data_IF_073312250738
#
_entry.id   IF_073312250738
#
_cell.length_a   1.000
_cell.length_b   1.000
_cell.length_c   1.000
_cell.angle_alpha   90.00
_cell.angle_beta   90.00
_cell.angle_gamma   90.00
#
_symmetry.space_group_name_H-M   'P 1'
#
loop_
_entity.id
_entity.type
_entity.pdbx_description
1 polymer ?
#
# COMPACT_ATOMS: atom_id res chain seq x y z
N UNK A 1 -16.47 -3.23 5.22
CA UNK A 1 -16.18 -2.16 4.54
C UNK A 1 -15.56 -2.88 3.11
N UNK A 2 -14.15 -3.13 2.96
CA UNK A 2 -13.77 -3.86 2.24
C UNK A 2 -14.08 -5.27 1.08
N UNK A 3 -14.85 -6.33 2.12
CA UNK A 3 -16.19 -7.54 1.57
C UNK A 3 -17.30 -7.04 1.10
N UNK A 4 -17.97 -5.57 1.51
CA UNK A 4 -19.01 -4.90 1.12
C UNK A 4 -18.77 -4.49 -0.50
N UNK A 5 -17.38 -3.67 -0.95
CA UNK A 5 -17.49 -3.49 -2.30
C UNK A 5 -17.00 -4.54 -3.10
N UNK A 6 -16.51 -5.53 -2.41
CA UNK A 6 -16.90 -7.17 -3.37
C UNK A 6 -17.74 -7.29 -3.46
N UNK A 7 -18.86 -7.36 -2.86
CA UNK A 7 -19.73 -8.00 -2.68
C UNK A 7 -20.73 -6.76 -3.85
N UNK A 8 -20.81 -5.73 -3.55
CA UNK A 8 -21.09 -5.10 -4.78
C UNK A 8 -20.90 -5.43 -6.45
N UNK A 9 -19.65 -5.46 -6.36
CA UNK A 9 -18.56 -5.47 -7.67
C UNK A 9 -19.28 -7.17 -8.00
N UNK A 10 -19.30 -8.77 -7.42
CA UNK A 10 -19.77 -9.22 -7.75
C UNK A 10 -21.05 -9.83 -8.23
N UNK A 11 -22.00 -9.22 -6.98
CA UNK A 11 -23.10 -9.61 -7.05
C UNK A 11 -24.15 -8.99 -7.59
N UNK A 12 -23.86 -7.46 -7.63
CA UNK A 12 -24.90 -6.41 -8.37
C UNK A 12 -23.81 -5.87 -10.17
N UNK A 13 -22.80 -5.45 -9.97
CA UNK A 13 -22.18 -5.00 -10.91
C UNK A 13 -21.77 -5.93 -11.89
N UNK A 14 -21.64 -7.20 -11.42
CA UNK A 14 -21.13 -8.16 -12.67
C UNK A 14 -22.34 -8.70 -13.47
N UNK A 15 -23.48 -9.16 -12.75
CA UNK A 15 -24.80 -9.14 -13.22
C UNK A 15 -25.41 -8.05 -13.89
N UNK A 16 -25.33 -7.11 -13.64
CA UNK A 16 -25.81 -6.14 -14.47
C UNK A 16 -25.20 -5.91 -15.37
N UNK A 17 -23.77 -5.67 -15.60
CA UNK A 17 -23.21 -5.57 -16.45
C UNK A 17 -23.51 -6.53 -18.11
N UNK A 18 -23.47 -7.80 -17.36
CA UNK A 18 -23.70 -8.97 -18.25
C UNK A 18 -25.10 -8.51 -19.17
N UNK A 19 -26.26 -8.81 -18.04
CA UNK A 19 -27.69 -8.55 -17.97
C UNK A 19 -27.79 -6.93 -19.15
N UNK A 20 -27.41 -6.53 -18.99
CA UNK A 20 -27.62 -4.89 -20.08
C UNK A 20 -26.86 -4.80 -21.49
N UNK A 21 -25.08 -5.82 -21.00
CA UNK A 21 -24.31 -5.32 -22.44
C UNK A 21 -24.83 -6.66 -23.49
N UNK A 22 -25.75 -8.32 -22.86
CA UNK A 22 -25.84 -9.08 -23.69
C UNK A 22 -27.10 -8.66 -25.06
N UNK A 23 -27.86 -7.01 -24.77
CA UNK A 23 -28.28 -6.90 -25.55
C UNK A 23 -28.55 -5.73 -26.55
N UNK A 24 -26.76 -5.60 -26.38
CA UNK A 24 -25.88 -4.26 -27.05
C UNK A 24 -26.41 -3.02 -26.56
N UNK A 25 -27.53 -2.60 -25.67
CA UNK A 25 -26.90 -1.67 -24.96
C UNK A 25 -26.63 -0.89 -24.01
N UNK A 26 -25.15 -1.35 -23.67
CA UNK A 26 -24.35 -1.07 -23.20
C UNK A 26 -22.78 -0.82 -24.34
N UNK A 27 -22.94 -1.07 -25.63
CA UNK A 27 -22.20 -1.44 -26.70
C UNK A 27 -21.63 0.20 -27.08
N UNK A 28 -22.52 1.17 -26.91
CA UNK A 28 -21.70 3.07 -26.86
C UNK A 28 -20.76 3.44 -25.97
N UNK A 29 -20.84 2.78 -24.67
CA UNK A 29 -20.18 3.30 -23.11
C UNK A 29 -19.47 2.35 -22.39
N UNK A 30 -18.98 0.75 -23.09
CA UNK A 30 -18.08 0.25 -22.91
C UNK A 30 -17.14 -0.16 -23.98
N UNK A 31 -15.41 -0.02 -23.94
CA UNK A 31 -14.53 0.12 -24.55
C UNK A 31 -14.59 -1.52 -25.16
N UNK A 32 -15.30 -2.60 -24.84
CA UNK A 32 -15.42 -3.87 -25.80
C UNK A 32 -16.85 -4.49 -25.59
N UNK A 33 -17.84 -5.03 -26.89
CA UNK A 33 -18.80 -5.68 -26.95
C UNK A 33 -18.89 -6.81 -25.66
N UNK A 34 -19.75 -7.28 -24.82
CA UNK A 34 -20.19 -8.23 -24.33
C UNK A 34 -20.63 -9.35 -25.11
N UNK A 35 -19.47 -10.49 -25.00
CA UNK A 35 -20.11 -11.96 -26.29
C UNK A 35 -20.13 -12.66 -25.26
N UNK A 36 -21.21 -13.50 -25.64
CA UNK A 36 -22.49 -14.07 -25.16
C UNK A 36 -21.27 -15.19 -24.42
N UNK A 37 -20.38 -15.77 -24.47
CA UNK A 37 -19.18 -16.61 -23.94
C UNK A 37 -18.78 -16.02 -22.85
N UNK A 38 -18.52 -14.81 -21.91
CA UNK A 38 -17.80 -14.30 -21.30
C UNK A 38 -18.02 -14.53 -20.07
N UNK A 39 -17.10 -15.27 -19.55
CA UNK A 39 -17.15 -15.51 -17.81
C UNK A 39 -16.81 -14.50 -17.09
N UNK A 40 -17.79 -14.61 -15.44
CA UNK A 40 -18.04 -13.79 -14.90
C UNK A 40 -16.71 -12.95 -14.11
N UNK A 41 -15.14 -13.72 -14.59
CA UNK A 41 -14.41 -13.29 -13.99
C UNK A 41 -13.50 -12.13 -15.44
N UNK A 42 -14.12 -12.19 -16.84
CA UNK A 42 -13.75 -11.60 -18.00
C UNK A 42 -14.67 -10.33 -17.27
N UNK A 43 -15.90 -10.14 -16.56
CA UNK A 43 -16.37 -9.40 -17.01
C UNK A 43 -16.32 -8.56 -16.00
N UNK A 44 -15.68 -9.15 -14.94
CA UNK A 44 -14.96 -8.33 -13.57
C UNK A 44 -13.57 -7.24 -14.00
N UNK A 45 -12.74 -8.87 -14.64
CA UNK A 45 -11.64 -7.68 -15.32
C UNK A 45 -11.85 -6.69 -16.17
N UNK A 46 -12.34 -6.86 -17.51
CA UNK A 46 -12.47 -6.21 -18.55
C UNK A 46 -13.66 -4.98 -17.97
N UNK A 47 -14.93 -4.86 -17.29
CA UNK A 47 -15.07 -3.48 -16.84
C UNK A 47 -15.56 -3.55 -15.57
N UNK A 48 -15.78 -4.09 -14.70
CA UNK A 48 -15.51 -3.89 -13.06
C UNK A 48 -14.81 -3.13 -12.35
N UNK A 49 -13.48 -3.73 -13.13
CA UNK A 49 -12.55 -3.11 -12.12
C UNK A 49 -11.78 -2.04 -12.61
N UNK A 50 -12.70 -1.24 -13.74
CA UNK A 50 -12.68 0.24 -14.56
C UNK A 50 -13.38 1.06 -13.27
N UNK A 51 -14.96 0.66 -12.95
CA UNK A 51 -15.32 1.10 -11.86
C UNK A 51 -14.69 1.31 -11.16
N UNK A 52 -14.64 0.34 -10.33
CA UNK A 52 -13.18 0.36 -9.12
C UNK A 52 -11.90 1.38 -9.56
N UNK A 53 -11.42 1.49 -10.08
CA UNK A 53 -10.25 2.46 -10.29
C UNK A 53 -11.14 4.14 -10.53
N UNK A 54 -11.78 4.39 -11.34
CA UNK A 54 -12.99 5.30 -10.79
C UNK A 54 -13.33 6.20 -9.18
N UNK A 55 -13.53 4.47 -8.93
CA UNK A 55 -13.62 4.69 -7.75
C UNK A 55 -12.61 5.27 -6.58
N UNK A 56 -11.33 4.46 -7.47
CA UNK A 56 -10.40 4.60 -5.99
C UNK A 56 -9.73 5.84 -6.61
N UNK A 57 -10.24 6.68 -7.42
CA UNK A 57 -9.43 7.61 -8.28
C UNK A 57 -10.32 9.10 -7.27
N UNK A 58 -11.47 8.95 -7.48
CA UNK A 58 -12.06 9.73 -6.48
C UNK A 58 -12.10 9.47 -5.11
N UNK A 59 -11.73 8.21 -4.25
CA UNK A 59 -11.29 8.37 -3.33
C UNK A 59 -10.23 8.88 -2.89
N UNK A 60 -9.47 9.20 -3.51
CA UNK A 60 -7.67 9.60 -3.67
C UNK A 60 -7.78 10.89 -3.56
N UNK A 61 -8.72 11.58 -4.36
CA UNK A 61 -9.15 13.01 -4.11
C UNK A 61 -9.71 13.46 -2.70
N UNK A 62 -10.43 12.65 -2.50
CA UNK A 62 -10.95 12.72 -0.79
C UNK A 62 -10.05 13.10 -0.41
N UNK A 63 -9.11 11.98 0.13
CA UNK A 63 -7.78 11.97 0.59
C UNK A 63 -7.10 12.62 0.76
N UNK A 64 -6.69 13.32 -0.48
CA UNK A 64 -6.12 14.63 -0.74
C UNK A 64 -6.74 15.66 0.33
N UNK A 65 -7.74 15.93 -0.47
CA UNK A 65 -8.98 17.08 0.40
C UNK A 65 -8.90 17.23 1.93
N UNK A 66 -8.86 16.38 2.20
CA UNK A 66 -8.78 16.10 4.02
C UNK A 66 -7.46 16.19 4.51
N UNK A 67 -6.40 15.63 3.97
CA UNK A 67 -5.19 15.63 4.54
C UNK A 67 -4.80 17.18 4.09
N UNK A 68 -5.13 18.08 3.12
CA UNK A 68 -4.79 19.72 3.08
C UNK A 68 -4.44 20.39 4.21
N UNK A 69 -5.18 19.57 5.55
CA UNK A 69 -4.92 20.48 6.58
C UNK A 69 -4.10 20.43 7.18
N UNK A 70 -4.07 19.39 7.55
CA UNK A 70 -2.45 18.87 8.02
C UNK A 70 -1.34 19.06 7.25
N UNK A 71 -1.62 19.41 5.85
CA UNK A 71 -0.16 19.97 5.12
C UNK A 71 0.00 21.51 5.40
N UNK A 72 -1.23 22.35 5.51
CA UNK A 72 -0.85 23.34 5.38
C UNK A 72 -0.19 24.05 7.17
N UNK A 73 -0.70 22.82 7.90
CA UNK A 73 0.01 22.86 9.28
C UNK A 73 1.22 22.86 9.66
N UNK A 74 1.31 21.59 9.04
CA UNK A 74 2.94 21.15 8.82
C UNK A 74 3.99 21.70 7.92
N UNK A 75 3.48 22.32 6.37
CA UNK A 75 4.38 23.65 6.28
C UNK A 75 4.56 24.96 6.97
N UNK A 76 3.90 25.63 7.78
CA UNK A 76 4.21 26.52 8.57
C UNK A 76 4.77 26.12 9.64
N UNK A 77 4.70 24.62 10.11
CA UNK A 77 5.90 24.61 11.17
C UNK A 77 7.12 24.63 10.76
N UNK A 78 7.65 23.73 9.37
CA UNK A 78 8.70 23.36 8.86
C UNK A 78 9.69 24.78 8.45
N UNK A 79 8.65 26.18 8.47
CA UNK A 79 9.09 27.39 7.44
C UNK A 79 9.51 28.02 8.81
N UNK A 80 8.64 27.62 10.07
CA UNK A 80 9.39 28.55 11.59
C UNK A 80 10.60 27.85 11.90
N UNK A 81 10.68 26.24 11.41
CA UNK A 81 11.96 26.02 12.12
C UNK A 81 12.76 26.23 11.20
N UNK A 82 12.94 26.68 10.27
CA UNK A 82 13.94 27.34 9.38
C UNK A 82 14.47 28.56 9.83
N UNK A 83 13.67 29.45 10.42
CA UNK A 83 13.96 30.41 11.16
C UNK A 83 14.51 30.98 11.95
N UNK A 84 14.67 29.20 12.98
CA UNK A 84 15.73 29.43 14.17
C UNK A 84 16.44 28.54 14.40
N UNK A 85 17.87 28.94 13.86
CA UNK A 85 18.32 27.75 14.42
C UNK A 85 19.53 27.82 15.91
N UNK A 86 18.79 26.42 15.93
CA UNK A 86 19.29 25.78 17.34
C UNK A 86 20.61 25.71 17.45
N UNK A 87 21.10 25.84 18.80
CA UNK A 87 22.57 26.39 19.01
C UNK A 87 22.79 24.64 19.15
N UNK A 88 24.23 24.39 19.23
CA UNK A 88 24.69 23.13 19.14
C UNK A 88 24.81 22.90 20.71
N UNK A 89 23.73 21.98 21.08
CA UNK A 89 23.77 21.36 22.94
C UNK A 89 25.02 20.91 22.90
N UNK A 90 25.79 21.46 24.45
CA UNK A 90 27.21 21.01 24.76
C UNK A 90 26.75 19.49 25.40
N UNK A 91 25.72 18.85 25.66
CA UNK A 91 25.43 18.36 26.86
C UNK A 91 25.43 16.73 25.30
N UNK A 92 26.20 15.28 26.27
CA UNK A 92 25.73 14.36 25.31
C UNK A 92 24.39 13.75 25.33
N UNK A 93 23.50 14.32 25.01
CA UNK A 93 22.11 14.22 25.38
C UNK A 93 21.48 15.09 24.17
N UNK A 94 22.17 15.95 23.63
CA UNK A 94 21.51 17.07 22.64
C UNK A 94 22.87 16.88 21.12
N UNK A 95 23.71 16.10 21.37
CA UNK A 95 24.83 16.25 20.28
C UNK A 95 23.92 15.43 18.96
N UNK A 96 23.88 16.48 18.50
CA UNK A 96 23.57 15.97 16.90
C UNK A 96 24.34 15.75 15.94
N UNK A 97 24.13 15.16 14.96
CA UNK A 97 24.76 15.09 13.74
C UNK A 97 25.31 16.39 13.37
N UNK A 98 26.66 17.17 12.55
CA UNK A 98 26.68 17.68 11.89
C UNK A 98 26.04 18.19 10.75
N UNK A 99 25.44 19.51 10.76
CA UNK A 99 24.76 19.56 9.31
C UNK A 99 24.86 19.58 8.03
N UNK A 100 26.32 19.47 7.88
CA UNK A 100 26.85 19.45 7.01
C UNK A 100 27.22 18.24 6.53
N UNK A 101 27.15 17.13 7.51
CA UNK A 101 26.92 15.74 6.79
C UNK A 101 25.79 15.54 6.40
N UNK A 102 24.54 15.63 6.77
CA UNK A 102 23.18 15.79 6.41
C UNK A 102 23.06 16.37 5.09
N UNK A 103 23.65 17.74 4.57
CA UNK A 103 23.82 18.10 3.82
C UNK A 103 24.13 17.20 2.23
N UNK A 104 25.57 16.99 2.70
CA UNK A 104 26.08 16.19 1.68
C UNK A 104 25.56 14.80 1.61
N UNK A 105 25.21 14.41 2.37
CA UNK A 105 24.01 13.05 2.06
C UNK A 105 23.21 13.45 1.42
N UNK A 106 22.15 14.70 1.67
CA UNK A 106 21.07 14.73 0.67
C UNK A 106 21.62 15.54 -0.56
N UNK A 107 22.61 16.23 -1.06
CA UNK A 107 23.14 16.19 -2.39
C UNK A 107 23.92 14.71 -3.04
N UNK A 108 24.08 13.68 -2.17
CA UNK A 108 24.79 12.76 -3.13
C UNK A 108 23.42 12.08 -3.09
N UNK A 109 22.59 11.86 -2.43
CA UNK A 109 21.09 10.79 -2.71
C UNK A 109 20.38 11.41 -3.45
N UNK A 110 20.65 12.70 -4.11
CA UNK A 110 20.26 13.63 -5.14
C UNK A 110 20.40 13.62 -6.35
N UNK A 111 21.36 13.57 -6.01
CA UNK A 111 22.73 13.31 -7.32
C UNK A 111 22.02 11.52 -8.12
N UNK A 112 22.44 10.64 -7.02
CA UNK A 112 21.91 9.42 -7.04
C UNK A 112 20.14 9.13 -7.65
N UNK A 113 19.62 9.97 -7.16
CA UNK A 113 18.23 9.95 -7.81
C UNK A 113 18.05 10.38 -9.47
N UNK A 114 18.74 11.28 -9.44
CA UNK A 114 18.79 12.48 -11.09
C UNK A 114 19.59 11.21 -12.12
N UNK A 115 20.40 10.71 -11.28
CA UNK A 115 21.20 9.46 -12.55
C UNK A 115 20.24 8.56 -12.69
N UNK A 116 19.56 7.87 -11.69
CA UNK A 116 18.33 7.07 -12.11
C UNK A 116 17.07 7.68 -12.86
N UNK A 117 17.10 8.78 -12.57
CA UNK A 117 15.87 9.70 -13.08
C UNK A 117 16.05 9.71 -14.95
N UNK A 118 17.34 9.83 -15.23
CA UNK A 118 17.76 9.71 -16.29
C UNK A 118 18.39 8.90 -17.28
N UNK A 119 18.10 7.46 -16.53
CA UNK A 119 18.28 5.95 -17.14
C UNK A 119 16.56 5.67 -17.61
N UNK A 120 15.73 6.12 -16.66
CA UNK A 120 14.18 6.04 -17.58
C UNK A 120 14.02 7.02 -19.18
N UNK A 121 13.61 6.56 -19.80
CA UNK A 121 13.01 6.95 -20.97
C UNK A 121 12.29 8.09 -20.95
N UNK A 122 12.76 9.18 -21.71
CA UNK A 122 12.32 10.63 -21.34
C UNK A 122 13.10 11.63 -21.90
N UNK A 123 12.92 12.85 -21.61
CA UNK A 123 13.67 13.96 -21.97
C UNK A 123 14.59 14.23 -20.46
N UNK A 124 15.72 15.00 -20.61
CA UNK A 124 16.52 15.66 -19.52
C UNK A 124 15.64 16.13 -18.63
N UNK A 125 14.78 17.72 -19.23
CA UNK A 125 14.12 18.17 -18.74
C UNK A 125 13.48 17.54 -17.60
N UNK A 126 12.71 16.30 -18.65
CA UNK A 126 11.42 15.60 -17.24
C UNK A 126 12.14 14.85 -16.06
N UNK A 127 13.38 14.64 -16.56
CA UNK A 127 14.28 13.62 -15.18
C UNK A 127 14.54 14.69 -14.55
N UNK A 128 15.07 16.11 -14.39
CA UNK A 128 14.99 17.28 -13.70
C UNK A 128 13.99 17.29 -13.33
N UNK A 129 12.69 17.64 -13.40
CA UNK A 129 11.31 17.44 -13.08
C UNK A 129 11.28 16.82 -11.94
N UNK A 130 11.75 15.27 -12.28
CA UNK A 130 11.55 14.73 -11.56
C UNK A 130 12.23 14.18 -10.01
N UNK A 131 13.24 14.49 -10.23
CA UNK A 131 14.25 15.08 -9.33
C UNK A 131 13.74 16.41 -8.25
N UNK A 132 13.60 17.39 -8.69
CA UNK A 132 12.97 18.48 -8.67
C UNK A 132 12.17 18.05 -7.43
N UNK A 133 10.33 17.27 -7.67
CA UNK A 133 9.40 17.03 -7.61
C UNK A 133 9.86 16.26 -6.02
N UNK A 134 11.04 15.08 -6.41
CA UNK A 134 11.15 14.02 -5.38
C UNK A 134 11.69 14.94 -4.19
N UNK A 135 12.50 15.66 -4.09
CA UNK A 135 13.13 16.71 -3.24
C UNK A 135 12.27 17.51 -2.65
N UNK A 136 11.13 18.43 -3.23
CA UNK A 136 10.33 18.57 -2.90
C UNK A 136 9.43 18.56 -1.82
N UNK A 137 9.18 17.18 -2.86
CA UNK A 137 7.91 16.71 -1.56
C UNK A 137 8.67 15.84 -0.33
N UNK A 138 9.64 14.97 -0.72
CA UNK A 138 10.07 14.85 0.05
C UNK A 138 10.71 15.25 1.58
N UNK A 139 11.45 16.38 1.33
CA UNK A 139 11.41 17.65 2.06
C UNK A 139 9.80 18.49 2.75
N UNK A 140 8.94 18.37 2.33
CA UNK A 140 7.83 19.00 3.02
C UNK A 140 7.43 18.01 3.02
N UNK A 141 7.39 16.42 3.53
CA UNK A 141 6.69 15.50 3.83
C UNK A 141 7.26 14.93 4.94
N UNK A 142 8.86 14.74 4.68
CA UNK A 142 9.65 14.34 6.08
C UNK A 142 8.89 15.35 7.40
N UNK A 143 8.94 16.75 7.10
CA UNK A 143 8.03 17.21 8.04
C UNK A 143 6.85 16.94 8.63
N UNK A 144 6.02 17.10 7.73
CA UNK A 144 4.85 16.60 8.07
C UNK A 144 4.60 15.17 8.61
N UNK A 145 5.48 14.35 8.39
CA UNK A 145 5.42 13.12 9.27
C UNK A 145 5.93 13.09 10.66
N UNK A 146 7.10 14.09 10.58
CA UNK A 146 7.87 14.08 11.93
C UNK A 146 6.76 14.90 13.10
N UNK A 147 6.00 15.99 12.64
CA UNK A 147 5.26 16.18 12.86
C UNK A 147 3.77 15.70 13.70
N UNK A 148 3.39 14.85 13.09
CA UNK A 148 2.09 14.10 12.86
C UNK A 148 2.31 13.21 14.02
N UNK A 149 3.59 12.25 13.81
CA UNK A 149 3.81 11.47 14.79
C UNK A 149 4.28 12.35 16.18
N UNK A 150 4.96 12.71 16.16
CA UNK A 150 5.54 13.59 17.63
C UNK A 150 4.57 13.90 18.39
N UNK A 151 2.33 14.16 17.55
CA UNK A 151 1.93 14.77 17.98
C UNK A 151 1.07 13.81 18.34
N UNK A 152 0.81 12.64 16.99
CA UNK A 152 -0.31 11.36 17.26
C UNK A 152 0.26 9.98 16.91
N UNK A 153 1.49 9.90 17.27
CA UNK A 153 1.92 8.67 16.79
C UNK A 153 1.60 8.25 15.49
N UNK A 154 1.17 8.63 14.51
CA UNK A 154 0.75 8.36 12.88
C UNK A 154 1.11 8.67 12.11
N UNK A 155 1.69 8.11 11.42
CA UNK A 155 2.17 8.73 10.29
C UNK A 155 1.61 8.77 8.90
N UNK A 156 0.96 9.52 8.70
CA UNK A 156 -0.37 10.00 7.51
C UNK A 156 0.58 9.27 6.12
N UNK A 157 1.32 8.10 6.02
CA UNK A 157 1.74 7.82 4.76
C UNK A 157 1.18 7.46 3.52
N UNK A 158 -0.10 6.66 3.52
CA UNK A 158 -0.79 6.45 2.58
C UNK A 158 -1.52 7.48 1.35
N UNK A 159 -1.77 9.02 2.63
CA UNK A 159 -2.48 10.13 2.09
C UNK A 159 -1.39 11.06 1.26
N UNK A 160 -0.43 11.34 1.80
CA UNK A 160 0.90 11.37 1.17
C UNK A 160 1.21 10.64 0.49
N UNK A 161 1.14 9.70 -0.01
CA UNK A 161 1.69 8.79 -0.68
C UNK A 161 0.73 9.54 -2.49
N UNK A 162 -0.38 8.75 -2.02
CA UNK A 162 -1.26 9.49 -3.11
C UNK A 162 -1.40 10.70 -3.57
N UNK A 163 -1.17 11.55 -2.78
CA UNK A 163 -0.98 13.44 -3.22
C UNK A 163 -0.08 13.30 -3.91
N UNK A 164 1.21 12.73 -3.64
CA UNK A 164 2.55 12.37 -4.52
C UNK A 164 2.69 11.87 -5.73
N UNK A 165 1.77 10.73 -6.18
CA UNK A 165 0.85 10.26 -7.29
C UNK A 165 0.66 11.16 -8.65
N UNK A 166 -0.69 11.76 -7.81
CA UNK A 166 -1.87 12.86 -8.53
C UNK A 166 -1.11 14.17 -8.54
N UNK A 167 -0.20 14.89 -7.97
CA UNK A 167 0.37 16.27 -8.05
C UNK A 167 1.63 15.66 -9.26
N UNK A 168 2.45 15.13 -9.19
CA UNK A 168 3.56 14.25 -9.84
C UNK A 168 2.70 13.69 -11.14
N UNK A 169 1.81 13.37 -11.16
CA UNK A 169 1.08 12.79 -12.48
C UNK A 169 0.70 14.20 -13.30
N UNK A 170 0.14 14.91 -12.57
CA UNK A 170 -0.36 16.07 -13.19
C UNK A 170 0.93 17.16 -14.08
N UNK A 171 1.44 17.34 -13.22
CA UNK A 171 3.14 17.90 -13.78
C UNK A 171 4.01 17.43 -14.51
N UNK A 172 4.13 15.47 -14.48
CA UNK A 172 4.66 15.04 -15.33
C UNK A 172 3.72 15.49 -16.78
N UNK A 173 2.89 15.31 -16.83
CA UNK A 173 1.73 15.47 -17.94
C UNK A 173 2.14 16.51 -18.81
N UNK A 174 2.70 17.75 -17.91
CA UNK A 174 2.98 19.19 -18.57
C UNK A 174 4.21 18.89 -19.42
N UNK A 175 4.86 17.96 -18.76
CA UNK A 175 6.10 17.95 -19.79
C UNK A 175 6.13 17.08 -20.44
N UNK A 176 5.15 16.41 -21.21
CA UNK A 176 5.16 15.83 -22.50
C UNK A 176 5.31 14.38 -21.92
N UNK A 177 5.47 13.90 -20.83
CA UNK A 177 5.50 12.34 -20.22
C UNK A 177 4.05 11.92 -19.93
N UNK A 178 3.76 10.91 -20.80
CA UNK A 178 2.77 10.24 -20.69
C UNK A 178 2.80 8.34 -20.85
N UNK A 179 1.82 7.82 -21.10
CA UNK A 179 2.31 6.64 -21.02
C UNK A 179 2.66 5.44 -20.37
N UNK A 180 3.58 4.39 -20.40
CA UNK A 180 4.18 3.56 -19.70
C UNK A 180 5.21 4.61 -18.54
N UNK A 181 5.69 5.53 -19.61
CA UNK A 181 6.98 5.72 -19.42
C UNK A 181 6.86 6.85 -18.05
N UNK A 182 5.81 7.83 -18.38
CA UNK A 182 4.87 8.57 -17.30
C UNK A 182 4.56 7.73 -15.96
N UNK A 183 4.28 6.65 -16.10
CA UNK A 183 3.67 5.41 -15.08
C UNK A 183 5.16 5.58 -14.47
N UNK A 184 5.94 5.25 -15.15
CA UNK A 184 7.27 4.87 -14.42
C UNK A 184 8.05 6.21 -13.50
N UNK A 185 7.82 7.08 -14.52
CA UNK A 185 8.35 8.61 -13.60
C UNK A 185 7.47 8.97 -12.28
N UNK A 186 6.10 8.68 -12.59
CA UNK A 186 5.31 9.12 -11.34
C UNK A 186 5.53 7.99 -10.29
N UNK A 187 5.68 7.13 -10.50
CA UNK A 187 5.68 5.40 -9.41
C UNK A 187 7.16 5.75 -8.60
N UNK A 188 8.54 6.15 -9.13
CA UNK A 188 9.90 6.10 -8.84
C UNK A 188 9.72 7.44 -8.21
N UNK A 189 9.08 8.73 -8.58
CA UNK A 189 8.95 9.59 -7.18
C UNK A 189 8.15 9.59 -6.14
N UNK A 190 7.12 8.95 -5.94
CA UNK A 190 6.02 8.36 -5.22
C UNK A 190 6.43 7.32 -4.35
N UNK A 191 7.53 6.58 -4.74
CA UNK A 191 7.96 5.36 -4.03
C UNK A 191 8.88 6.22 -2.96
N UNK A 192 10.31 6.56 -3.63
CA UNK A 192 11.59 7.40 -3.23
C UNK A 192 10.39 8.91 -2.11
N UNK A 193 9.40 8.99 -2.09
CA UNK A 193 9.30 10.24 -1.40
C UNK A 193 8.51 9.30 -0.37
N UNK A 194 7.54 8.37 -0.78
CA UNK A 194 6.97 7.24 0.70
C UNK A 194 7.98 6.90 1.60
N UNK A 195 8.97 5.91 0.65
CA UNK A 195 10.15 6.22 1.75
C UNK A 195 10.49 7.11 2.68
N UNK A 196 11.42 7.86 1.64
CA UNK A 196 11.69 9.19 2.75
C UNK A 196 10.86 9.23 4.18
N UNK A 197 9.56 9.68 3.78
CA UNK A 197 8.09 10.64 4.85
C UNK A 197 8.17 9.16 5.63
N UNK A 198 8.27 8.00 5.40
CA UNK A 198 7.73 6.50 6.22
C UNK A 198 9.19 6.29 7.30
N UNK A 199 10.55 6.20 6.76
CA UNK A 199 11.36 6.56 7.24
C UNK A 199 11.24 7.67 8.32
N UNK A 200 12.22 8.75 7.99
CA UNK A 200 11.56 10.11 8.93
C UNK A 200 10.48 10.05 9.83
N UNK A 201 9.89 9.13 9.57
CA UNK A 201 8.34 9.05 10.71
C UNK A 201 8.78 8.48 11.84
N UNK A 202 9.34 7.49 11.27
CA UNK A 202 10.25 6.13 12.19
C UNK A 202 11.25 6.82 13.04
N UNK A 203 12.16 7.65 12.22
CA UNK A 203 13.38 8.36 12.91
C UNK A 203 12.78 8.89 14.42
N UNK A 204 11.58 9.74 14.15
CA UNK A 204 10.88 10.59 15.66
C UNK A 204 10.48 9.76 16.42
N UNK A 205 10.23 8.61 16.17
CA UNK A 205 9.75 7.58 17.50
C UNK A 205 11.14 7.11 17.99
N UNK A 206 11.70 6.93 17.25
CA UNK A 206 13.42 6.16 17.68
C UNK A 206 13.77 7.07 18.60
N UNK A 207 13.95 8.56 17.85
CA UNK A 207 14.35 9.41 18.52
C UNK A 207 13.62 10.01 20.00
N UNK A 208 12.27 9.86 20.01
CA UNK A 208 11.64 10.14 21.53
C UNK A 208 12.23 9.06 22.12
N UNK A 209 12.13 7.82 22.04
CA UNK A 209 12.55 6.55 23.07
C UNK A 209 14.10 6.21 22.78
N UNK A 210 15.03 6.71 22.10
CA UNK A 210 16.02 7.50 22.56
C UNK A 210 16.45 8.58 23.31
N UNK A 211 15.46 9.46 23.46
CA UNK A 211 15.17 10.77 24.46
C UNK A 211 15.23 10.32 25.81
N UNK A 212 14.10 9.26 26.01
CA UNK A 212 13.91 9.00 27.21
C UNK A 212 14.67 7.68 28.08
N UNK A 213 15.75 7.01 26.68
CA UNK A 213 16.35 6.41 27.96
C UNK A 213 18.30 6.86 27.71
N UNK A 214 17.93 8.06 27.91
CA UNK A 214 19.60 9.24 27.69
C UNK A 214 20.30 8.41 26.76
N UNK A 215 19.72 8.27 25.49
CA UNK A 215 20.66 7.75 24.45
C UNK A 215 21.42 9.46 23.50
N UNK A 216 21.89 9.20 22.90
CA UNK A 216 22.80 10.25 22.22
C UNK A 216 22.48 10.51 20.75
N UNK A 217 21.57 11.36 20.01
CA UNK A 217 21.20 11.53 18.78
C UNK A 217 22.29 11.06 17.59
N UNK A 218 22.95 11.68 17.99
CA UNK A 218 24.37 11.69 16.75
C UNK A 218 25.18 10.44 16.32
N UNK A 219 24.42 9.17 17.22
CA UNK A 219 24.81 7.92 17.43
C UNK A 219 23.56 6.82 17.11
N UNK A 220 22.50 7.15 17.67
CA UNK A 220 21.12 6.98 17.00
C UNK A 220 20.94 7.00 15.56
N UNK A 221 20.99 7.99 14.79
CA UNK A 221 21.12 8.29 13.64
C UNK A 221 22.23 7.68 12.51
N UNK A 222 23.62 7.72 13.10
CA UNK A 222 24.47 7.00 12.20
C UNK A 222 24.06 5.54 12.17
N UNK A 223 23.60 4.40 12.95
CA UNK A 223 23.24 3.42 13.25
C UNK A 223 21.69 3.24 12.54
N UNK A 224 20.83 4.22 12.50
CA UNK A 224 19.87 4.33 11.39
C UNK A 224 19.98 4.19 10.07
N UNK A 225 20.71 5.19 9.93
CA UNK A 225 21.19 5.04 8.55
C UNK A 225 22.07 3.94 7.80
N UNK A 226 22.53 3.10 8.47
CA UNK A 226 22.98 1.88 8.74
C UNK A 226 22.02 0.95 8.13
N UNK A 227 21.43 0.73 9.13
CA UNK A 227 19.77 -0.38 9.23
C UNK A 227 19.13 0.23 7.90
N UNK A 228 18.69 1.60 7.44
CA UNK A 228 17.66 1.59 6.10
C UNK A 228 19.09 1.17 4.95
N UNK A 229 20.35 1.57 4.95
CA UNK A 229 20.72 0.43 4.28
C UNK A 229 20.66 -0.95 3.67
N UNK A 230 20.40 -1.38 4.84
CA UNK A 230 20.61 -2.74 5.01
C UNK A 230 19.19 -3.33 4.82
N UNK A 231 18.49 -2.08 5.23
CA UNK A 231 16.67 -2.72 4.86
C UNK A 231 16.43 -2.57 3.13
N UNK A 232 16.93 -1.24 2.76
CA UNK A 232 16.99 -1.12 1.42
C UNK A 232 17.36 -2.23 0.28
N UNK A 233 18.55 -2.94 0.61
CA UNK A 233 19.54 -3.94 0.08
C UNK A 233 18.33 -5.73 0.35
N UNK A 234 17.87 -5.84 1.40
CA UNK A 234 17.13 -6.73 1.67
C UNK A 234 15.62 -6.61 0.88
N UNK A 235 15.13 -5.59 0.97
CA UNK A 235 14.10 -5.34 0.52
C UNK A 235 14.22 -5.30 -1.15
N UNK A 236 15.18 -4.83 -2.04
CA UNK A 236 15.10 -4.88 -3.04
C UNK A 236 15.18 -6.00 -3.67
N UNK A 237 16.43 -6.91 -3.16
CA UNK A 237 16.45 -8.18 -3.08
C UNK A 237 15.45 -9.13 -3.07
N UNK A 238 14.33 -9.14 -2.20
CA UNK A 238 13.54 -9.56 -2.05
C UNK A 238 12.50 -9.32 -3.09
N UNK A 239 12.65 -8.24 -3.50
CA UNK A 239 10.80 -7.83 -4.57
C UNK A 239 11.56 -8.30 -5.95
N UNK A 240 12.69 -8.43 -6.52
CA UNK A 240 13.83 -9.26 -7.60
C UNK A 240 13.47 -10.58 -7.24
N UNK A 241 13.23 -11.31 -6.34
CA UNK A 241 13.41 -12.50 -5.83
C UNK A 241 11.76 -13.22 -5.99
N UNK A 242 10.89 -12.58 -5.62
CA UNK A 242 9.58 -12.51 -6.11
C UNK A 242 8.85 -12.01 -7.66
N UNK A 243 9.41 -11.08 -8.05
CA UNK A 243 9.49 -11.07 -9.43
C UNK A 243 9.52 -12.02 -10.35
N UNK A 244 10.99 -12.87 -10.10
CA UNK A 244 11.49 -13.63 -10.74
C UNK A 244 10.83 -15.27 -10.40
N UNK A 245 9.57 -15.37 -9.55
CA UNK A 245 9.32 -16.12 -8.85
C UNK A 245 7.72 -16.53 -9.30
N UNK A 246 6.91 -14.74 -9.25
CA UNK A 246 5.66 -14.90 -9.33
C UNK A 246 5.39 -13.72 -10.54
N UNK A 247 4.19 -13.26 -10.41
CA UNK A 247 3.68 -12.18 -11.21
C UNK A 247 3.11 -11.02 -10.98
N UNK A 248 3.11 -9.53 -11.25
CA UNK A 248 2.49 -9.42 -10.76
C UNK A 248 1.69 -8.49 -11.11
N UNK A 249 0.12 -7.89 -10.53
CA UNK A 249 -1.06 -7.05 -11.43
C UNK A 249 -1.52 -8.22 -11.63
N UNK A 250 -1.39 -8.23 -13.13
CA UNK A 250 -2.51 -9.04 -13.99
C UNK A 250 -1.46 -10.10 -15.09
N UNK A 251 -2.19 -11.48 -14.89
CA UNK A 251 -1.57 -12.66 -15.85
C UNK A 251 -1.06 -11.98 -17.30
N UNK A 252 0.13 -12.16 -17.35
CA UNK A 252 1.14 -12.17 -18.37
C UNK A 252 0.70 -13.00 -19.55
N UNK A 253 0.59 -12.83 -21.11
CA UNK A 253 0.45 -13.90 -22.02
C UNK A 253 1.03 -14.65 -21.92
N UNK A 254 1.12 -16.02 -21.80
CA UNK A 254 2.25 -17.11 -21.72
C UNK A 254 2.94 -17.22 -20.39
N UNK A 255 2.93 -16.54 -19.88
CA UNK A 255 3.94 -16.77 -18.61
C UNK A 255 2.98 -17.52 -17.79
N UNK A 256 3.50 -18.93 -17.17
CA UNK A 256 2.39 -19.68 -16.20
C UNK A 256 2.90 -19.21 -14.70
N UNK A 257 3.27 -18.56 -14.53
CA UNK A 257 3.94 -18.01 -12.93
C UNK A 257 2.55 -17.64 -12.40
N UNK A 258 1.96 -17.75 -11.00
CA UNK A 258 0.85 -17.18 -10.31
C UNK A 258 1.50 -15.80 -10.26
N UNK A 259 -0.27 -14.98 -10.33
CA UNK A 259 -0.09 -13.89 -10.05
C UNK A 259 -0.51 -13.51 -8.53
N UNK A 260 0.63 -12.93 -7.98
CA UNK A 260 0.37 -12.40 -6.50
C UNK A 260 -0.47 -10.93 -6.54
N UNK A 261 -1.59 -11.18 -5.91
CA UNK A 261 -2.44 -10.07 -5.96
C UNK A 261 -1.81 -9.05 -4.60
N UNK A 262 -1.65 -7.59 -5.15
CA UNK A 262 -1.15 -6.71 -3.73
C UNK A 262 -2.14 -5.93 -3.71
N UNK A 263 -2.83 -5.64 -2.77
CA UNK A 263 -3.85 -4.53 -2.63
C UNK A 263 -3.46 -2.97 -2.90
N UNK A 264 -2.61 -2.71 -1.99
CA UNK A 264 -1.85 -1.41 -1.75
C UNK A 264 -1.64 -1.29 -3.14
N UNK A 265 -0.33 -1.70 -3.96
CA UNK A 265 0.16 -1.70 -5.17
C UNK A 265 -0.40 -1.41 -6.11
N UNK A 266 -2.20 -1.90 -6.57
CA UNK A 266 -3.47 -2.28 -7.27
C UNK A 266 -3.93 -0.58 -7.03
N UNK A 267 -4.30 -0.46 -5.74
CA UNK A 267 -4.65 1.06 -5.41
C UNK A 267 -3.27 2.48 -6.46
N UNK A 268 -2.42 1.63 -6.30
CA UNK A 268 -1.17 3.00 -6.78
C UNK A 268 -1.25 3.09 -8.64
N UNK A 269 -1.21 1.67 -8.76
CA UNK A 269 -1.33 1.41 -10.10
C UNK A 269 -2.57 1.96 -10.50
N UNK A 270 -3.41 1.82 -9.61
CA UNK A 270 -4.88 2.39 -10.88
C UNK A 270 -4.70 3.80 -10.98
N UNK A 271 -4.37 4.34 -9.64
CA UNK A 271 -4.49 5.65 -9.71
C UNK A 271 -3.76 6.50 -10.79
N UNK A 272 -2.18 5.91 -10.44
CA UNK A 272 -1.08 6.01 -11.40
C UNK A 272 -1.91 5.83 -13.44
N UNK A 273 -2.21 5.12 -13.22
CA UNK A 273 -2.60 4.54 -14.86
C UNK A 273 -4.28 5.47 -15.51
N UNK A 274 -5.46 5.98 -14.14
CA UNK A 274 -5.74 6.70 -14.58
C UNK A 274 -5.69 7.95 -14.63
N UNK A 275 -4.16 8.77 -14.06
CA UNK A 275 -3.95 9.95 -14.85
C UNK A 275 -3.13 10.04 -16.16
N UNK A 276 -2.26 8.98 -16.35
CA UNK A 276 -1.60 8.58 -17.16
C UNK A 276 -1.69 7.66 -18.51
N UNK A 277 -2.47 7.16 -18.64
CA UNK A 277 -2.52 5.68 -19.31
C UNK A 277 -2.84 6.23 -21.42
N UNK A 278 -3.32 7.59 -21.50
CA UNK A 278 -3.97 8.04 -22.34
C UNK A 278 -4.63 7.45 -23.53
N UNK A 279 -5.32 6.28 -22.66
CA UNK A 279 -5.75 5.19 -23.27
C UNK A 279 -7.41 5.99 -23.64
N UNK A 280 -8.52 5.46 -24.15
CA UNK A 280 -9.89 6.16 -24.72
C UNK A 280 -10.19 5.39 -23.20
N UNK A 281 -10.63 6.22 -22.17
CA UNK A 281 -11.28 5.93 -20.58
C UNK A 281 -12.53 5.55 -21.24
N UNK A 282 -13.16 4.53 -21.09
CA UNK A 282 -14.32 4.21 -20.55
C UNK A 282 -14.65 5.21 -19.51
N UNK A 283 -15.16 6.95 -19.65
CA UNK A 283 -15.18 7.50 -18.78
C UNK A 283 -16.53 7.32 -18.35
N UNK A 284 -17.62 6.12 -19.09
CA UNK A 284 -19.00 6.04 -18.59
C UNK A 284 -18.58 4.90 -16.95
N UNK A 285 -17.39 4.41 -17.49
CA UNK A 285 -17.18 3.48 -16.27
C UNK A 285 -16.82 4.07 -14.99
N UNK A 286 -15.61 5.02 -15.27
CA UNK A 286 -14.92 5.92 -14.56
C UNK A 286 -16.50 6.23 -13.48
N UNK A 287 -16.92 7.11 -14.56
CA UNK A 287 -18.12 8.34 -14.15
C UNK A 287 -19.12 7.93 -12.87
N UNK A 288 -19.20 6.37 -13.11
CA UNK A 288 -20.38 5.40 -12.59
C UNK A 288 -19.34 5.00 -10.93
N UNK A 289 -18.19 4.94 -11.13
CA UNK A 289 -17.35 4.64 -9.84
C UNK A 289 -16.86 5.96 -9.48
N UNK A 290 -17.14 6.87 -9.83
CA UNK A 290 -16.82 8.30 -8.79
C UNK A 290 -18.25 8.42 -8.22
N UNK A 291 -19.11 8.36 -8.56
CA UNK A 291 -20.63 8.51 -8.42
C UNK A 291 -20.74 7.70 -6.91
N UNK A 292 -20.40 6.28 -7.02
CA UNK A 292 -20.56 5.15 -6.25
C UNK A 292 -19.72 5.68 -5.04
N UNK A 293 -18.09 6.17 -4.88
CA UNK A 293 -17.29 6.91 -4.35
C UNK A 293 -17.89 7.82 -3.42
N UNK A 294 -18.42 9.01 -4.27
CA UNK A 294 -19.48 10.01 -3.47
C UNK A 294 -20.42 9.97 -2.56
N UNK A 295 -21.03 8.78 -3.08
CA UNK A 295 -22.34 8.09 -2.00
C UNK A 295 -21.97 7.83 -1.36
N UNK A 296 -20.38 6.47 -1.28
CA UNK A 296 -19.99 5.87 0.14
C UNK A 296 -19.56 6.98 0.96
N UNK A 297 -18.78 7.98 0.44
CA UNK A 297 -18.28 9.12 1.00
C UNK A 297 -19.44 9.92 1.96
N UNK A 298 -20.33 9.96 1.10
CA UNK A 298 -21.54 10.97 2.10
C UNK A 298 -22.20 10.17 2.92
N UNK A 299 -22.26 8.53 3.04
CA UNK A 299 -22.34 7.57 4.06
C UNK A 299 -21.89 7.63 5.14
N UNK A 300 -20.73 8.30 5.35
CA UNK A 300 -19.79 8.43 5.98
C UNK A 300 -18.39 7.25 6.21
N UNK A 301 -18.78 6.34 4.63
CA UNK A 301 -17.62 5.02 4.84
C UNK A 301 -16.73 5.45 4.36
N UNK A 302 -15.45 5.22 4.84
CA UNK A 302 -14.40 6.00 4.01
C UNK A 302 -13.94 4.79 2.76
N UNK A 303 -14.26 5.80 1.78
CA UNK A 303 -14.64 5.10 0.45
C UNK A 303 -13.53 4.64 -0.62
N UNK A 304 -12.30 4.98 -0.06
CA UNK A 304 -11.22 4.43 -0.39
C UNK A 304 -10.63 2.35 -0.25
N UNK A 305 -11.13 2.01 0.97
CA UNK A 305 -11.01 0.87 1.47
C UNK A 305 -12.41 -0.19 0.50
N UNK A 306 -13.89 0.61 0.44
CA UNK A 306 -14.69 0.49 -0.13
C UNK A 306 -14.49 0.24 -1.43
N UNK A 307 -13.79 1.06 -3.04
CA UNK A 307 -13.47 1.01 -3.55
C UNK A 307 -11.91 -0.18 -4.09
N UNK A 308 -10.92 0.26 -3.46
CA UNK A 308 -10.03 -1.25 -3.11
C UNK A 308 -10.90 -2.82 -2.93
N UNK A 309 -12.16 -2.64 -2.00
CA UNK A 309 -13.14 -3.97 -2.06
C UNK A 309 -13.35 -4.33 -3.28
N UNK A 310 -13.79 -3.17 -4.41
CA UNK A 310 -14.51 -3.07 -5.19
C UNK A 310 -13.66 -3.98 -6.82
N UNK A 311 -12.33 -3.48 -6.08
CA UNK A 311 -10.87 -3.87 -7.29
C UNK A 311 -10.74 -5.43 -7.00
N UNK A 312 -10.65 -5.58 -6.36
CA UNK A 312 -10.01 -6.97 -5.57
C UNK A 312 -10.55 -8.12 -5.69
N UNK A 313 -10.46 -9.43 -6.39
CA UNK A 313 -10.89 -10.73 -6.37
C UNK A 313 -11.63 -10.97 -4.62
N UNK A 314 -12.83 -11.44 -4.79
CA UNK A 314 -13.38 -12.01 -3.69
C UNK A 314 -12.64 -12.90 -2.76
N UNK A 315 -12.41 -13.52 -3.25
CA UNK A 315 -11.11 -14.57 -2.40
C UNK A 315 -10.51 -14.06 -1.36
N UNK A 316 -9.87 -13.14 -1.85
CA UNK A 316 -8.95 -12.25 -1.04
C UNK A 316 -9.60 -11.18 0.01
N UNK A 317 -10.59 -10.95 -0.60
CA UNK A 317 -11.50 -9.86 0.77
C UNK A 317 -12.28 -10.89 1.92
N UNK A 318 -12.72 -12.23 1.32
CA UNK A 318 -12.88 -12.95 2.33
C UNK A 318 -12.51 -13.24 3.92
N UNK A 319 -11.15 -14.10 3.41
CA UNK A 319 -10.35 -14.34 5.05
C UNK A 319 -10.13 -12.73 5.82
N UNK A 320 -10.52 -11.09 5.25
CA UNK A 320 -10.52 -9.92 6.11
C UNK A 320 -11.58 -9.56 6.82
N UNK A 321 -12.60 -10.47 6.18
CA UNK A 321 -13.82 -10.38 7.18
C UNK A 321 -13.89 -11.12 8.15
N UNK A 322 -13.38 -13.10 8.11
CA UNK A 322 -13.50 -13.67 8.81
C UNK A 322 -12.45 -12.57 10.05
N UNK A 323 -11.59 -12.45 9.90
CA UNK A 323 -10.45 -11.57 10.44
C UNK A 323 -10.85 -10.27 11.37
N UNK A 324 -12.08 -10.07 10.26
CA UNK A 324 -12.76 -8.61 10.77
C UNK A 324 -14.23 -9.36 12.14
N UNK A 325 -14.67 -10.23 12.02
CA UNK A 325 -15.66 -11.19 12.61
C UNK A 325 -14.86 -11.57 14.21
N UNK A 326 -13.66 -12.21 14.31
CA UNK A 326 -12.79 -12.60 15.12
C UNK A 326 -12.42 -11.06 15.76
N UNK A 327 -11.91 -10.17 15.63
CA UNK A 327 -11.98 -8.92 16.15
C UNK A 327 -12.90 -8.18 16.66
N UNK A 328 -14.14 -8.01 16.09
CA UNK A 328 -15.27 -7.74 16.81
C UNK A 328 -15.58 -8.42 17.95
N UNK A 329 -15.70 -10.02 18.14
CA UNK A 329 -15.84 -10.82 19.13
C UNK A 329 -14.84 -10.99 20.25
N UNK A 330 -13.63 -10.59 19.83
CA UNK A 330 -12.91 -10.65 20.77
C UNK A 330 -12.61 -8.58 21.42
N UNK A 331 -12.90 -7.15 20.79
CA UNK A 331 -13.51 -6.66 21.39
C UNK A 331 -14.70 -6.98 22.13
N UNK A 332 -15.39 -7.51 21.93
CA UNK A 332 -16.90 -7.18 22.95
C UNK A 332 -16.44 -8.09 23.83
N UNK A 333 -15.90 -9.26 23.88
CA UNK A 333 -15.60 -10.39 25.25
C UNK A 333 -14.42 -9.36 26.11
N UNK A 334 -13.38 -8.17 25.04
CA UNK A 334 -12.37 -7.71 26.14
C UNK A 334 -13.56 -6.25 26.88
N UNK A 335 -14.23 -5.85 26.48
CA UNK A 335 -15.17 -4.98 27.09
C UNK A 335 -16.21 -5.62 27.97
N UNK A 336 -16.55 -7.08 27.77
CA UNK A 336 -17.25 -7.83 28.68
C UNK A 336 -16.30 -8.26 30.15
N UNK A 337 -15.42 -8.58 29.95
CA UNK A 337 -14.06 -8.69 31.21
C UNK A 337 -13.80 -7.48 31.76
N UNK A 338 -13.92 -6.65 31.10
CA UNK A 338 -13.66 -5.02 31.62
C UNK A 338 -12.17 -5.01 32.19
N UNK A 339 -11.40 -3.96 32.52
CA UNK A 339 -10.06 -4.25 33.44
C UNK A 339 -8.96 -4.31 32.66
N UNK A 340 -7.91 -4.26 33.38
CA UNK A 340 -6.61 -5.45 32.91
C UNK A 340 -7.04 -6.58 32.11
N UNK A 341 -7.62 -7.29 32.67
CA UNK A 341 -8.21 -8.53 32.05
C UNK A 341 -8.70 -8.18 30.26
N UNK A 342 -9.51 -7.54 30.83
CA UNK A 342 -10.18 -7.04 28.82
C UNK A 342 -8.74 -6.52 28.11
N UNK A 343 -8.18 -5.48 28.86
CA UNK A 343 -7.22 -5.26 27.82
C UNK A 343 -6.12 -6.28 27.40
N UNK A 344 -5.85 -7.14 28.30
CA UNK A 344 -4.96 -8.56 27.95
C UNK A 344 -5.30 -8.71 26.95
N UNK A 345 -6.42 -9.03 26.72
CA UNK A 345 -7.10 -10.18 26.14
C UNK A 345 -7.08 -9.81 24.68
N UNK A 346 -7.31 -8.04 24.20
CA UNK A 346 -7.21 -7.35 23.04
C UNK A 346 -5.58 -7.09 22.47
N UNK A 347 -4.95 -7.00 23.45
CA UNK A 347 -3.47 -6.70 23.31
C UNK A 347 -2.54 -8.22 22.85
N UNK A 348 -3.07 -9.52 23.44
CA UNK A 348 -2.59 -10.51 22.61
C UNK A 348 -3.62 -11.11 21.72
N UNK A 349 -4.51 -10.96 20.99
CA UNK A 349 -5.44 -11.02 20.16
C UNK A 349 -4.48 -10.33 18.53
N UNK A 350 -3.81 -8.74 19.23
CA UNK A 350 -3.26 -7.99 18.15
C UNK A 350 -1.88 -8.60 17.86
N UNK A 351 -0.95 -8.71 19.00
CA UNK A 351 0.54 -9.86 19.22
C UNK A 351 0.20 -10.85 18.16
N UNK A 352 -0.54 -12.23 18.73
CA UNK A 352 -0.67 -13.10 17.50
C UNK A 352 -1.39 -13.11 15.86
N UNK A 353 -2.30 -12.15 16.05
CA UNK A 353 -2.57 -11.63 14.77
C UNK A 353 -1.12 -11.46 13.66
N UNK A 354 -0.90 -10.36 14.11
CA UNK A 354 0.73 -9.54 14.24
C UNK A 354 1.60 -10.59 13.64
N UNK A 355 1.83 -11.67 14.23
CA UNK A 355 2.99 -12.66 14.53
C UNK A 355 2.32 -13.43 13.10
N UNK A 356 1.48 -13.69 12.80
CA UNK A 356 0.61 -14.89 12.06
C UNK A 356 0.79 -13.66 10.72
N UNK A 357 0.66 -12.88 10.44
CA UNK A 357 1.13 -11.80 9.37
C UNK A 357 2.16 -11.82 9.22
N UNK A 358 3.59 -11.68 10.26
CA UNK A 358 4.78 -11.59 9.84
C UNK A 358 5.17 -13.03 9.76
N UNK A 359 4.99 -14.08 9.89
CA UNK A 359 4.87 -15.41 9.55
C UNK A 359 4.18 -16.10 8.14
N UNK A 360 3.61 -15.34 7.93
CA UNK A 360 2.84 -15.45 6.77
C UNK A 360 3.33 -14.96 5.80
N UNK A 361 4.32 -14.28 6.22
CA UNK A 361 5.16 -13.03 5.04
C UNK A 361 6.52 -13.62 4.79
N UNK A 362 6.97 -13.59 5.94
CA UNK A 362 8.60 -14.55 5.78
C UNK A 362 8.28 -15.97 5.15
N UNK A 363 7.34 -16.78 5.54
CA UNK A 363 7.37 -18.19 5.07
C UNK A 363 7.02 -18.25 3.49
N UNK A 364 6.58 -16.84 2.93
CA UNK A 364 5.89 -16.67 1.51
C UNK A 364 7.40 -16.27 0.71
N UNK A 365 8.01 -15.27 1.60
CA UNK A 365 9.28 -15.10 0.64
C UNK A 365 10.31 -16.58 0.60
N UNK A 366 10.03 -16.99 2.15
CA UNK A 366 10.85 -18.73 2.31
C UNK A 366 10.77 -19.33 1.14
N UNK A 367 9.58 -19.30 0.67
CA UNK A 367 8.71 -20.79 -0.18
C UNK A 367 9.42 -19.89 -1.61
N UNK A 368 9.32 -18.54 -1.90
CA UNK A 368 9.54 -17.98 -3.31
C UNK A 368 11.07 -18.14 -3.26
N UNK A 369 12.05 -18.40 -2.48
CA UNK A 369 13.56 -18.65 -2.90
C UNK A 369 13.86 -20.24 -2.82
N UNK A 370 13.08 -20.52 -2.44
CA UNK A 370 13.24 -22.04 -2.66
C UNK A 370 12.84 -22.56 -3.93
N UNK A 371 11.82 -21.78 -4.74
CA UNK A 371 11.79 -21.83 -6.20
C UNK A 371 12.97 -21.69 -7.29
N UNK A 372 14.02 -20.47 -6.57
CA UNK A 372 14.60 -19.83 -7.53
C UNK A 372 15.98 -21.35 -7.49
N UNK A 373 15.66 -22.39 -6.82
CA UNK A 373 16.85 -23.53 -7.25
C UNK A 373 16.41 -24.83 -8.20
N UNK A 374 17.25 -25.02 -8.85
CA UNK A 374 16.80 -26.05 -9.81
C UNK A 374 16.25 -27.41 -9.41
N UNK A 375 16.80 -27.55 -7.88
CA UNK A 375 16.40 -28.73 -7.64
C UNK A 375 14.97 -28.92 -6.67
N UNK A 376 14.32 -27.75 -6.45
CA UNK A 376 13.36 -27.78 -5.79
C UNK A 376 12.20 -27.90 -6.75
N UNK A 377 11.08 -28.83 -6.59
CA UNK A 377 10.37 -29.50 -7.50
C UNK A 377 9.07 -29.25 -6.53
N UNK A 378 8.13 -28.35 -7.16
CA UNK A 378 6.65 -28.18 -5.79
C UNK A 378 6.11 -29.77 -5.67
N UNK A 379 6.30 -30.73 -6.60
CA UNK A 379 6.27 -31.87 -6.00
C UNK A 379 6.77 -32.76 -5.38
N UNK A 380 8.12 -32.39 -4.56
CA UNK A 380 8.38 -32.78 -3.46
C UNK A 380 7.26 -32.17 -1.92
N UNK A 381 6.65 -31.26 -2.20
CA UNK A 381 5.97 -31.01 -1.37
C UNK A 381 4.28 -30.82 -1.33
N UNK A 382 3.64 -31.65 -2.62
CA UNK A 382 2.53 -31.90 -3.07
C UNK A 382 2.14 -33.14 -2.01
N UNK A 383 1.22 -33.12 -1.15
CA UNK A 383 0.81 -34.06 -0.53
C UNK A 383 -0.60 -34.80 -1.42
N UNK A 384 0.09 -36.00 -1.10
CA UNK A 384 -1.39 -36.77 -1.34
C UNK A 384 -2.65 -36.81 -1.89
N UNK A 385 -3.38 -36.08 -1.38
CA UNK A 385 -4.45 -35.36 -1.49
C UNK A 385 -4.84 -34.05 -2.38
N UNK A 386 -3.10 -33.35 -2.75
CA UNK A 386 -3.36 -32.14 -3.33
C UNK A 386 -4.16 -32.04 -4.94
N UNK A 387 -4.17 -33.34 -5.30
CA UNK A 387 -4.92 -33.37 -6.41
C UNK A 387 -6.24 -33.58 -6.36
N UNK A 388 -6.88 -34.21 -5.33
CA UNK A 388 -8.38 -34.00 -5.00
C UNK A 388 -8.79 -32.83 -4.77
N UNK A 389 -9.60 -31.93 -5.39
CA UNK A 389 -10.02 -30.84 -5.03
C UNK A 389 -11.10 -30.62 -3.96
N UNK A 390 -11.83 -32.13 -3.85
CA UNK A 390 -12.74 -31.30 -2.65
C UNK A 390 -12.09 -31.65 -1.01
N UNK A 391 -10.80 -32.56 -1.26
CA UNK A 391 -10.43 -32.97 -0.06
C UNK A 391 -9.20 -31.55 -0.04
N UNK A 392 -8.51 -31.42 -0.78
CA UNK A 392 -7.64 -30.21 -0.54
C UNK A 392 -8.16 -29.02 -0.18
N UNK A 393 -9.76 -28.63 -0.76
CA UNK A 393 -10.05 -27.61 -0.25
C UNK A 393 -11.01 -27.40 1.16
N UNK A 394 -11.17 -28.79 1.55
CA UNK A 394 -11.44 -28.90 3.36
C UNK A 394 -10.77 -28.94 3.95
N UNK A 395 -9.41 -29.94 3.68
CA UNK A 395 -8.18 -29.54 4.49
C UNK A 395 -7.77 -28.36 4.82
N UNK A 396 -7.45 -27.20 3.75
CA UNK A 396 -7.54 -25.45 3.62
C UNK A 396 -8.41 -25.13 4.70
N UNK A 397 -9.78 -25.23 4.56
CA UNK A 397 -10.64 -24.80 5.27
C UNK A 397 -10.95 -25.52 6.73
N UNK A 398 -10.40 -26.38 6.86
CA UNK A 398 -10.06 -26.72 8.60
C UNK A 398 -8.60 -26.16 9.21
N UNK A 399 -7.64 -26.38 8.70
CA UNK A 399 -6.60 -25.31 8.85
C UNK A 399 -6.71 -23.95 8.71
N UNK A 400 -7.28 -23.74 8.02
CA UNK A 400 -8.14 -22.18 8.62
C UNK A 400 -8.88 -21.54 9.58
N UNK A 401 -9.63 -22.73 9.31
CA UNK A 401 -10.26 -22.70 10.86
C UNK A 401 -9.61 -23.22 12.22
N UNK A 402 -8.85 -24.19 12.03
CA UNK A 402 -7.57 -24.32 13.34
C UNK A 402 -7.24 -22.99 13.81
N UNK A 403 -6.57 -22.47 12.73
CA UNK A 403 -5.90 -20.69 13.03
C UNK A 403 -6.38 -19.95 13.41
N UNK A 404 -7.89 -19.91 13.19
CA UNK A 404 -8.96 -19.21 13.76
C UNK A 404 -9.11 -19.81 15.18
N UNK A 405 -9.26 -20.78 15.48
CA UNK A 405 -9.73 -20.94 16.89
C UNK A 405 -8.36 -21.19 17.69
N UNK A 406 -7.33 -21.31 17.07
CA UNK A 406 -5.26 -20.83 18.00
C UNK A 406 -6.08 -19.25 18.27
N UNK A 407 -6.03 -18.70 17.30
CA UNK A 407 -5.81 -16.75 17.42
C UNK A 407 -6.47 -16.68 18.98
N UNK A 408 -8.20 -17.28 18.70
CA UNK A 408 -9.33 -16.84 19.78
C UNK A 408 -9.13 -17.50 20.99
N UNK A 409 -8.23 -18.78 21.19
CA UNK A 409 -7.72 -19.30 22.69
C UNK A 409 -6.87 -18.99 22.94
N UNK A 410 -5.85 -18.62 22.14
CA UNK A 410 -4.74 -18.10 22.75
C UNK A 410 -4.91 -16.15 23.18
N UNK A 411 -5.60 -15.95 22.23
CA UNK A 411 -6.51 -14.53 23.10
C UNK A 411 -7.16 -14.41 24.77
N UNK A 412 -7.82 -15.65 24.36
CA UNK A 412 -8.27 -15.70 25.71
C UNK A 412 -7.84 -16.30 27.34
N UNK A 413 -6.28 -17.18 26.60
CA UNK A 413 -5.49 -17.86 27.85
C UNK A 413 -5.17 -16.97 28.66
N UNK A 414 -5.53 -17.09 29.54
CA UNK A 414 -5.01 -16.20 31.10
C UNK A 414 -3.48 -16.81 31.28
N UNK A 415 -2.99 -15.55 31.61
CA UNK A 415 -1.58 -15.07 32.29
C UNK A 415 -1.46 -16.33 33.53
N UNK A 416 -0.53 -16.98 34.10
CA UNK A 416 -0.72 -18.13 35.28
C UNK A 416 0.12 -17.20 35.88
#
# INVERSE_FOLDING_TARGET
ILCAGGALSNFILVPLIWYFGRDGFLTGYLSKPITPGMDAGAIFRNYVRFIAVGAIATAGIFGILKSLRIIQGSFAIAAKAFKHGEDAGQERTDRDMPITTILVGVIITAVVAGVFFNTLEGTLLAALVGLLLTLVFSFFFASVAANAIATTARNPVSGMTMLTIIISSIVMLRFGLSGTTGMFFVMAVAGMVCTALSVSGQTITDLKTGYWLGSTPAVQERVKFLGILASAVAAALTIVLLAKTFQFGEAAPGDVRVVLASPQASIMKALVQGFMSQQPIPYALFAVGAVIAIVVELLGIPPLIFALGMYLPLELNTPALVGGFLSHWLNRRSETMGGEEGRGIRERGVIIASGLMAGGALGGVFGAALRLFPWYKEELIKTPFFDIDPVSQIVSALLFLGLCFYLWYGSLRRRR
#
